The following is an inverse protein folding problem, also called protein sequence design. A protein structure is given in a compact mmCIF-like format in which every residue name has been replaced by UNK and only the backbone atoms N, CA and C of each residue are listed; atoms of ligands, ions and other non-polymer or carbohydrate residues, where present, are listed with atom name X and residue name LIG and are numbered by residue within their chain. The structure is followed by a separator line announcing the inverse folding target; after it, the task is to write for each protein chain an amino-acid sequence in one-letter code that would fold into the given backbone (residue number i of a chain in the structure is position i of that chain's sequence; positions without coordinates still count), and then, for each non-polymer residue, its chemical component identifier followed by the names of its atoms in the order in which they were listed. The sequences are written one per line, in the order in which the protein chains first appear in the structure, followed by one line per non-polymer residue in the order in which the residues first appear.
data_IF_426468362527
#
_entry.id   IF_426468362527
#
_cell.length_a   1.000
_cell.length_b   1.000
_cell.length_c   1.000
_cell.angle_alpha   90.00
_cell.angle_beta   90.00
_cell.angle_gamma   90.00
#
_symmetry.space_group_name_H-M   'P 1'
#
loop_
_entity.id
_entity.type
_entity.pdbx_description
1 polymer ?
#
# COMPACT_ATOMS: atom_id res chain seq x y z
N UNK A 1 -50.22 20.00 -2.81
CA UNK A 1 -50.32 22.11 -3.01
C UNK A 1 -48.80 22.23 -3.25
N UNK A 2 -48.49 22.18 -4.04
CA UNK A 2 -46.89 22.15 -4.89
C UNK A 2 -46.37 23.49 -4.61
N UNK A 3 -45.28 23.58 -3.91
CA UNK A 3 -44.20 24.73 -4.12
C UNK A 3 -42.94 24.63 -4.83
N UNK A 4 -43.26 25.29 -6.01
CA UNK A 4 -42.22 25.71 -6.74
C UNK A 4 -40.50 25.52 -6.33
N UNK A 5 -39.95 25.08 -6.68
CA UNK A 5 -38.61 25.39 -7.36
C UNK A 5 -37.96 26.40 -7.17
N UNK A 6 -37.05 27.11 -6.84
CA UNK A 6 -36.36 28.05 -6.94
C UNK A 6 -34.84 27.78 -7.74
N UNK A 7 -34.46 28.15 -8.48
CA UNK A 7 -33.36 28.18 -9.18
C UNK A 7 -32.68 29.40 -9.28
N UNK A 8 -31.49 29.81 -9.16
CA UNK A 8 -30.59 30.82 -9.27
C UNK A 8 -28.94 30.51 -9.66
N UNK A 9 -28.92 30.77 -10.87
CA UNK A 9 -27.90 31.11 -11.82
C UNK A 9 -26.81 32.06 -11.74
N UNK A 10 -25.58 31.36 -12.04
CA UNK A 10 -24.47 32.36 -12.29
C UNK A 10 -22.76 32.30 -11.73
N UNK A 11 -21.83 31.26 -12.23
CA UNK A 11 -21.77 31.62 -13.60
C UNK A 11 -20.12 32.73 -12.90
N UNK A 12 -19.07 31.87 -13.11
CA UNK A 12 -17.44 32.25 -13.99
C UNK A 12 -16.74 33.10 -13.02
N UNK A 13 -15.52 31.72 -13.00
CA UNK A 13 -14.43 31.91 -13.50
C UNK A 13 -13.25 31.03 -13.88
N UNK A 14 -12.92 30.72 -15.85
CA UNK A 14 -12.21 30.03 -16.00
C UNK A 14 -10.83 30.85 -15.93
N UNK A 15 -9.80 29.69 -15.59
CA UNK A 15 -8.33 29.74 -16.11
C UNK A 15 -7.75 28.50 -16.16
N UNK A 16 -7.58 28.35 -17.70
CA UNK A 16 -6.86 27.85 -18.66
C UNK A 16 -5.39 28.01 -18.35
N UNK A 17 -4.37 27.22 -18.02
CA UNK A 17 -2.84 26.93 -18.26
C UNK A 17 -2.62 26.82 -19.34
N UNK A 18 -2.92 27.13 -20.26
CA UNK A 18 -1.78 26.74 -21.55
C UNK A 18 -0.73 26.50 -21.24
N UNK A 19 0.09 25.48 -20.80
CA UNK A 19 1.80 25.80 -21.35
C UNK A 19 1.97 24.28 -22.37
N UNK A 20 1.48 24.53 -23.40
CA UNK A 20 2.52 24.21 -24.55
C UNK A 20 3.89 23.85 -24.56
N UNK A 21 4.60 23.37 -24.68
CA UNK A 21 6.15 22.65 -25.46
C UNK A 21 6.85 21.57 -24.48
N UNK A 22 6.70 21.05 -25.53
CA UNK A 22 8.53 19.57 -24.47
C UNK A 22 7.92 18.12 -25.55
N UNK A 23 8.01 18.34 -26.79
CA UNK A 23 8.18 16.92 -27.57
C UNK A 23 9.92 16.88 -27.33
N UNK A 24 10.50 15.88 -26.73
CA UNK A 24 11.44 15.28 -26.47
C UNK A 24 11.37 13.31 -26.52
N UNK A 25 11.65 13.42 -28.22
CA UNK A 25 11.53 11.84 -28.24
C UNK A 25 12.69 11.44 -27.76
N UNK A 26 12.88 10.01 -27.61
CA UNK A 26 13.82 8.77 -27.46
C UNK A 26 15.07 8.67 -26.41
N UNK A 27 15.02 8.12 -25.75
CA UNK A 27 15.92 6.53 -25.50
C UNK A 27 15.79 5.86 -24.43
N UNK A 28 15.45 4.34 -24.84
CA UNK A 28 15.32 3.21 -24.02
C UNK A 28 16.35 2.95 -23.91
N UNK A 29 17.34 2.61 -22.40
CA UNK A 29 18.17 2.43 -22.11
C UNK A 29 17.78 0.91 -21.48
N UNK A 30 18.37 -0.25 -22.26
CA UNK A 30 18.98 -1.64 -21.99
C UNK A 30 19.69 -1.65 -21.51
N UNK A 31 20.21 -1.85 -20.52
CA UNK A 31 21.35 -2.15 -19.92
C UNK A 31 21.27 -3.81 -19.36
N UNK A 32 21.66 -4.56 -20.85
CA UNK A 32 21.40 -6.19 -20.87
C UNK A 32 23.04 -6.16 -20.46
N UNK A 33 23.32 -7.02 -18.82
CA UNK A 33 25.08 -6.99 -18.85
C UNK A 33 25.16 -8.80 -19.03
N UNK A 34 25.35 -9.33 -19.91
CA UNK A 34 25.50 -10.53 -20.65
C UNK A 34 27.54 -10.53 -20.54
N UNK A 35 27.95 -11.44 -19.72
CA UNK A 35 28.88 -12.10 -19.95
C UNK A 35 29.00 -13.30 -18.83
N UNK A 36 29.10 -14.29 -19.04
CA UNK A 36 29.36 -15.18 -19.65
C UNK A 36 31.63 -15.40 -19.48
N UNK A 37 31.82 -16.39 -18.86
CA UNK A 37 33.00 -17.56 -19.68
C UNK A 37 34.01 -18.27 -18.12
N UNK A 38 33.42 -19.58 -18.13
CA UNK A 38 34.36 -20.64 -18.26
C UNK A 38 36.04 -20.43 -17.55
N UNK A 39 36.28 -21.21 -16.55
CA UNK A 39 37.55 -21.26 -15.80
C UNK A 39 37.61 -22.57 -15.33
N UNK A 40 38.00 -24.02 -15.75
CA UNK A 40 38.13 -25.01 -15.04
C UNK A 40 39.27 -25.54 -14.87
N UNK A 41 39.68 -26.26 -13.57
CA UNK A 41 40.70 -26.82 -12.98
C UNK A 41 41.78 -26.81 -12.69
N UNK A 42 42.40 -26.83 -11.93
CA UNK A 42 43.79 -27.42 -11.20
C UNK A 42 44.00 -27.75 -10.26
N UNK A 43 44.67 -29.19 -10.29
CA UNK A 43 45.07 -29.51 -8.51
C UNK A 43 46.51 -29.60 -8.08
N UNK A 44 46.68 -29.71 -6.94
CA UNK A 44 48.29 -30.01 -5.85
C UNK A 44 49.67 -29.28 -6.70
N UNK A 45 50.53 -29.22 -5.59
CA UNK A 45 50.75 -29.88 -4.71
C UNK A 45 51.33 -29.06 -3.29
N UNK A 46 50.78 -30.42 -1.71
CA UNK A 46 50.82 -29.69 -0.21
C UNK A 46 52.69 -28.66 0.33
N UNK A 47 52.67 -27.88 0.55
CA UNK A 47 53.68 -27.38 1.14
C UNK A 47 53.30 -26.49 2.37
N UNK A 48 54.55 -26.72 3.89
CA UNK A 48 53.62 -27.21 5.23
C UNK A 48 53.79 -25.41 5.49
N UNK A 49 53.71 -24.92 5.91
CA UNK A 49 53.92 -23.59 7.03
C UNK A 49 52.40 -23.27 7.78
N UNK A 50 53.18 -23.13 9.12
CA UNK A 50 52.85 -22.50 10.05
C UNK A 50 51.17 -21.62 10.23
N UNK A 51 49.85 -22.37 10.70
CA UNK A 51 48.79 -21.95 11.25
C UNK A 51 49.49 -20.88 12.48
N UNK A 52 48.87 -19.96 12.39
CA UNK A 52 48.39 -18.69 13.17
C UNK A 52 46.78 -18.52 12.75
N UNK A 53 45.99 -19.28 13.52
CA UNK A 53 44.63 -19.15 14.25
C UNK A 53 44.43 -17.46 14.32
N UNK A 54 44.08 -16.86 12.99
CA UNK A 54 43.43 -15.59 12.87
C UNK A 54 41.59 -15.76 13.52
N UNK A 55 41.10 -15.49 14.35
CA UNK A 55 40.24 -16.29 14.33
C UNK A 55 39.11 -14.92 13.69
N UNK A 56 38.20 -16.17 12.60
CA UNK A 56 37.54 -15.16 11.73
C UNK A 56 36.26 -15.08 12.50
N UNK A 57 36.34 -13.40 12.94
CA UNK A 57 35.03 -13.35 13.47
C UNK A 57 33.94 -13.33 12.66
N UNK A 58 33.20 -13.84 12.77
CA UNK A 58 31.87 -13.85 11.95
C UNK A 58 30.55 -13.22 12.56
N UNK A 59 30.81 -12.25 12.52
CA UNK A 59 30.25 -11.29 12.71
C UNK A 59 29.00 -11.56 12.04
N UNK A 60 27.75 -12.48 12.74
CA UNK A 60 26.69 -12.98 12.12
C UNK A 60 25.81 -12.17 12.24
N UNK A 61 25.24 -11.43 11.02
CA UNK A 61 24.74 -9.55 11.11
C UNK A 61 22.99 -11.02 11.19
N UNK A 62 22.66 -10.12 12.73
CA UNK A 62 21.34 -10.79 12.94
C UNK A 62 20.56 -10.40 11.58
N UNK A 63 19.51 -11.14 11.41
CA UNK A 63 18.96 -11.52 10.24
C UNK A 63 17.65 -10.12 10.25
N UNK A 64 17.66 -9.01 9.35
CA UNK A 64 16.85 -7.52 9.45
C UNK A 64 15.64 -8.56 10.24
N UNK A 65 15.29 -7.41 10.98
CA UNK A 65 14.01 -7.64 11.91
C UNK A 65 12.71 -7.91 10.35
N UNK A 66 12.27 -9.33 10.91
CA UNK A 66 10.72 -9.62 9.58
C UNK A 66 9.98 -8.57 10.17
N UNK A 67 9.76 -7.23 8.91
CA UNK A 67 8.52 -6.83 8.96
C UNK A 67 7.38 -7.05 9.28
N UNK A 68 7.06 -7.72 10.23
CA UNK A 68 5.72 -8.11 10.31
C UNK A 68 4.65 -7.54 9.55
N UNK A 69 3.19 -7.91 9.21
CA UNK A 69 2.54 -7.40 8.45
C UNK A 69 2.03 -7.20 9.95
N UNK A 70 0.98 -5.69 10.13
CA UNK A 70 0.29 -6.23 11.38
C UNK A 70 -0.89 -7.27 11.29
N UNK A 71 -1.12 -7.86 12.53
CA UNK A 71 -2.32 -8.77 12.28
C UNK A 71 -3.65 -8.23 11.91
N UNK A 72 -4.48 -8.62 11.33
CA UNK A 72 -5.66 -8.07 10.93
C UNK A 72 -6.78 -9.12 10.78
N UNK A 73 -8.19 -8.36 10.34
CA UNK A 73 -9.23 -9.66 10.24
C UNK A 73 -10.27 -8.52 9.30
N UNK A 74 -11.12 -9.79 8.13
CA UNK A 74 -12.21 -9.45 7.72
C UNK A 74 -13.27 -9.44 8.50
N UNK A 75 -13.50 -8.05 8.87
CA UNK A 75 -14.72 -8.14 9.92
C UNK A 75 -16.42 -7.74 9.09
N UNK A 76 -15.95 -7.76 7.37
CA UNK A 76 -17.56 -7.91 6.79
C UNK A 76 -16.95 -7.80 5.40
N UNK A 77 -17.62 -8.42 4.27
CA UNK A 77 -17.51 -8.89 3.09
C UNK A 77 -18.65 -9.03 2.34
N UNK A 78 -18.99 -8.06 1.72
CA UNK A 78 -20.37 -8.04 0.92
C UNK A 78 -19.95 -8.23 -0.36
N UNK A 79 -19.96 -9.36 -1.30
CA UNK A 79 -20.46 -9.46 -2.53
C UNK A 79 -21.08 -8.19 -3.65
N UNK A 80 -19.93 -7.67 -4.84
CA UNK A 80 -20.04 -7.22 -5.61
C UNK A 80 -20.40 -7.71 -7.14
N UNK A 81 -21.11 -6.37 -8.05
CA UNK A 81 -21.19 -6.72 -9.86
C UNK A 81 -19.16 -6.77 -9.56
N UNK A 82 -18.54 -7.47 -10.32
CA UNK A 82 -16.79 -7.32 -10.61
C UNK A 82 -15.81 -7.55 -9.30
N UNK A 83 -16.64 -7.71 -8.33
CA UNK A 83 -15.02 -7.97 -7.19
C UNK A 83 -16.17 -7.52 -5.73
N UNK A 84 -15.50 -8.05 -4.41
CA UNK A 84 -16.47 -7.95 -3.04
C UNK A 84 -15.92 -6.65 -2.61
N UNK A 85 -16.62 -5.86 -1.56
CA UNK A 85 -16.37 -5.02 -1.15
C UNK A 85 -15.94 -5.70 0.59
N UNK A 86 -15.02 -5.14 1.03
CA UNK A 86 -14.47 -5.89 2.42
C UNK A 86 -13.86 -4.56 3.19
N UNK A 87 -14.19 -4.75 4.72
CA UNK A 87 -14.03 -4.29 6.27
C UNK A 87 -12.81 -4.78 6.53
N UNK A 88 -11.44 -4.37 6.32
CA UNK A 88 -10.43 -4.85 7.13
C UNK A 88 -10.36 -4.30 8.64
N UNK A 89 -10.38 -5.07 9.63
CA UNK A 89 -9.90 -4.96 11.09
C UNK A 89 -8.33 -4.56 11.86
N UNK A 90 -7.10 -4.28 11.46
CA UNK A 90 -6.21 -4.42 12.24
C UNK A 90 -6.37 -4.39 13.54
N UNK A 91 -5.49 -5.42 14.06
CA UNK A 91 -5.38 -5.06 15.73
C UNK A 91 -4.41 -3.88 16.47
N UNK A 92 -4.70 -3.39 16.83
CA UNK A 92 -3.69 -2.18 17.15
C UNK A 92 -3.05 -2.69 18.53
N UNK A 93 -2.82 -4.10 19.09
CA UNK A 93 -2.12 -4.52 19.48
C UNK A 93 -1.00 -5.33 19.00
N UNK A 94 -1.29 -5.09 17.84
CA UNK A 94 0.10 -5.84 17.11
C UNK A 94 1.33 -5.25 16.14
N UNK A 95 0.74 -3.83 16.62
CA UNK A 95 1.94 -3.02 16.14
C UNK A 95 1.89 -1.76 17.37
N UNK A 96 3.42 -1.18 17.45
CA UNK A 96 3.21 0.05 18.38
C UNK A 96 3.09 1.18 17.04
N UNK A 97 3.56 1.29 16.18
CA UNK A 97 3.31 2.48 15.34
C UNK A 97 2.89 1.89 14.08
N UNK A 98 1.90 2.41 13.15
CA UNK A 98 1.51 2.11 12.41
C UNK A 98 2.22 2.60 11.01
N UNK A 99 2.59 2.41 9.71
CA UNK A 99 2.93 3.27 9.05
C UNK A 99 2.18 3.08 7.54
N UNK A 100 2.33 3.94 6.60
CA UNK A 100 1.69 3.73 5.11
C UNK A 100 2.03 2.39 4.63
N UNK A 101 3.26 1.93 4.52
CA UNK A 101 3.77 0.94 4.27
C UNK A 101 3.08 0.19 4.36
N UNK A 102 2.93 0.40 5.94
CA UNK A 102 2.42 -1.38 6.60
C UNK A 102 0.79 -1.33 5.84
N UNK A 103 -0.10 -0.41 6.22
CA UNK A 103 -1.33 -0.50 5.73
C UNK A 103 -1.44 -0.84 4.11
N UNK A 104 -0.25 -0.37 3.32
CA UNK A 104 -0.15 -0.72 1.64
C UNK A 104 0.22 -2.42 2.21
N UNK A 105 0.96 -2.81 2.54
CA UNK A 105 1.41 -4.58 2.60
C UNK A 105 -0.14 -5.42 2.88
N UNK A 106 -0.75 -4.60 4.17
CA UNK A 106 -2.31 -5.26 4.58
C UNK A 106 -2.82 -5.72 3.61
N UNK A 107 -3.68 -4.46 2.63
CA UNK A 107 -4.59 -4.64 1.90
C UNK A 107 -3.63 -5.04 0.62
N UNK A 108 -2.48 -5.31 0.14
CA UNK A 108 -1.49 -5.78 -1.01
C UNK A 108 -2.00 -7.68 -0.54
N UNK A 109 -1.95 -7.86 0.72
CA UNK A 109 -2.14 -9.86 1.42
C UNK A 109 -3.52 -9.76 1.18
N UNK A 110 -4.55 -9.01 1.42
CA UNK A 110 -6.10 -8.97 1.24
C UNK A 110 -6.38 -9.30 0.34
N UNK A 111 -5.66 -8.25 -0.81
CA UNK A 111 -6.37 -8.67 -2.26
C UNK A 111 -5.92 -10.09 -3.03
N UNK A 112 -4.57 -10.06 -2.51
CA UNK A 112 -3.87 -11.77 -2.99
C UNK A 112 -4.44 -12.71 -2.92
N UNK A 113 -4.68 -12.92 -1.16
CA UNK A 113 -5.12 -13.55 -0.51
C UNK A 113 -6.45 -13.78 -0.83
N UNK A 114 -7.43 -13.27 -1.21
CA UNK A 114 -8.93 -13.04 -1.20
C UNK A 114 -9.64 -12.81 -2.30
N UNK A 115 -8.68 -12.97 -3.56
CA UNK A 115 -9.67 -12.28 -4.54
C UNK A 115 -11.23 -13.22 -5.03
N UNK A 116 -11.80 -12.63 -5.42
CA UNK A 116 -12.13 -10.98 -6.03
C UNK A 116 -12.09 -9.93 -5.39
N UNK A 117 -11.42 -8.62 -4.78
CA UNK A 117 -11.30 -7.56 -4.33
C UNK A 117 -12.23 -6.26 -4.84
N UNK A 118 -12.79 -5.80 -4.93
CA UNK A 118 -12.91 -4.55 -5.53
C UNK A 118 -12.93 -3.13 -4.76
N UNK A 119 -13.22 -3.14 -3.86
CA UNK A 119 -12.87 -2.20 -2.35
C UNK A 119 -12.62 -2.86 -1.47
N UNK A 120 -12.00 -2.13 -0.56
CA UNK A 120 -11.29 -2.45 0.75
C UNK A 120 -11.37 -0.89 1.39
N UNK A 121 -11.74 -1.25 2.99
CA UNK A 121 -11.33 -0.45 3.65
C UNK A 121 -10.78 -0.49 5.03
N UNK A 122 -9.74 0.28 5.40
CA UNK A 122 -8.89 -0.29 6.29
C UNK A 122 -9.50 0.43 7.96
N UNK A 123 -9.83 -0.27 8.57
CA UNK A 123 -9.24 0.66 10.62
C UNK A 123 -9.32 -0.35 10.98
N UNK A 124 -8.85 0.45 12.51
CA UNK A 124 -8.56 -0.09 13.49
C UNK A 124 -9.42 0.04 14.38
N UNK A 125 -10.59 0.31 14.64
CA UNK A 125 -11.83 0.16 15.40
C UNK A 125 -13.08 -0.47 15.30
N UNK A 126 -13.42 -1.15 15.64
CA UNK A 126 -14.93 -2.05 15.86
C UNK A 126 -15.84 -0.72 15.73
N UNK A 127 -15.73 0.05 16.12
CA UNK A 127 -16.78 1.30 16.18
C UNK A 127 -16.87 1.98 14.94
N UNK A 128 -16.17 1.83 14.14
CA UNK A 128 -16.09 2.02 12.67
C UNK A 128 -16.01 2.03 11.80
N UNK A 129 -15.69 0.19 12.14
CA UNK A 129 -16.24 -0.70 10.52
C UNK A 129 -17.53 -0.58 9.85
N UNK A 130 -18.63 -0.21 11.05
CA UNK A 130 -19.98 0.08 10.50
C UNK A 130 -20.03 1.46 9.87
N UNK A 131 -19.20 2.57 10.46
CA UNK A 131 -19.57 3.54 10.11
C UNK A 131 -19.07 4.11 8.71
N UNK A 132 -18.18 3.42 8.15
CA UNK A 132 -16.95 3.22 6.91
C UNK A 132 -18.05 2.91 5.38
N UNK A 133 -19.17 2.16 6.12
CA UNK A 133 -20.06 1.69 4.74
C UNK A 133 -21.45 2.90 4.67
N UNK A 134 -21.37 3.58 5.34
CA UNK A 134 -22.63 5.43 5.62
C UNK A 134 -22.33 5.97 4.31
N UNK A 135 -23.25 5.68 3.91
CA UNK A 135 -22.84 7.01 2.93
C UNK A 135 -23.26 8.54 3.18
N UNK A 136 -23.62 8.81 4.89
CA UNK A 136 -23.91 9.97 5.69
C UNK A 136 -23.64 9.76 6.86
N UNK A 137 -22.63 10.03 6.98
CA UNK A 137 -22.33 9.42 9.17
C UNK A 137 -22.84 10.81 10.00
N UNK A 138 -23.23 10.60 11.11
CA UNK A 138 -23.37 11.71 12.15
C UNK A 138 -21.31 12.55 11.93
N UNK A 139 -22.06 13.69 12.58
CA UNK A 139 -20.63 14.36 13.68
C UNK A 139 -19.95 13.70 14.02
N UNK A 140 -19.88 12.39 15.28
CA UNK A 140 -19.61 12.02 16.04
C UNK A 140 -18.77 10.74 15.14
N UNK A 141 -19.66 9.85 14.32
CA UNK A 141 -19.19 9.48 13.50
C UNK A 141 -17.87 9.51 12.65
N UNK A 142 -18.07 10.75 11.99
CA UNK A 142 -17.10 11.50 11.33
C UNK A 142 -16.07 11.42 11.69
N UNK A 143 -16.31 11.95 13.07
CA UNK A 143 -15.30 12.16 13.81
C UNK A 143 -14.22 11.10 14.52
N UNK A 144 -14.96 10.26 14.54
CA UNK A 144 -13.93 8.47 14.83
C UNK A 144 -13.40 8.28 13.43
N UNK A 145 -14.42 8.05 12.40
CA UNK A 145 -13.81 8.08 10.81
C UNK A 145 -12.31 8.52 11.12
N UNK A 146 -12.15 9.96 11.34
CA UNK A 146 -10.81 10.90 11.06
C UNK A 146 -9.78 10.44 11.82
N UNK A 147 -9.94 9.66 12.71
CA UNK A 147 -9.02 8.71 13.74
C UNK A 147 -8.48 7.98 13.59
N UNK A 148 -9.56 6.62 13.19
CA UNK A 148 -9.76 5.24 13.23
C UNK A 148 -9.86 4.16 11.25
N UNK A 149 -9.99 5.32 10.40
CA UNK A 149 -9.58 5.33 8.70
C UNK A 149 -8.96 5.67 8.14
N UNK A 150 -8.04 4.54 7.73
CA UNK A 150 -6.71 5.09 7.05
C UNK A 150 -6.42 4.74 5.91
N UNK A 151 -7.35 3.87 5.23
CA UNK A 151 -7.14 3.49 3.69
C UNK A 151 -8.22 2.69 3.00
N UNK A 152 -8.93 3.31 1.86
CA UNK A 152 -9.16 2.50 0.87
C UNK A 152 -9.05 1.88 -0.18
N UNK A 153 -9.20 1.00 -0.61
CA UNK A 153 -8.56 -0.05 -2.05
C UNK A 153 -10.17 0.65 -3.24
N UNK A 154 -10.10 1.10 -4.01
CA UNK A 154 -11.01 1.37 -5.05
C UNK A 154 -10.52 0.83 -6.69
N UNK A 155 -11.54 0.30 -7.31
CA UNK A 155 -11.43 -0.53 -8.41
C UNK A 155 -10.73 -2.05 -8.37
N UNK A 156 -10.13 -2.59 -7.40
CA UNK A 156 -9.42 -3.22 -7.03
C UNK A 156 -7.63 -2.89 -7.01
N UNK A 157 -7.42 -1.92 -6.84
CA UNK A 157 -5.78 -1.73 -7.52
C UNK A 157 -5.69 -0.03 -7.29
N UNK A 158 -6.59 1.12 -7.37
CA UNK A 158 -5.94 1.92 -6.55
C UNK A 158 -6.42 2.03 -5.04
N UNK A 159 -5.17 2.45 -4.26
CA UNK A 159 -5.05 2.66 -2.75
C UNK A 159 -5.04 4.28 -2.68
N UNK A 160 -6.27 4.48 -1.47
CA UNK A 160 -6.59 6.26 -1.30
C UNK A 160 -6.43 6.32 -0.30
N UNK A 161 -4.74 6.74 0.36
CA UNK A 161 -5.32 7.15 2.02
C UNK A 161 -5.93 8.14 2.67
N UNK A 162 -6.46 7.90 3.62
CA UNK A 162 -7.75 8.57 4.43
C UNK A 162 -7.44 8.99 5.79
N UNK A 163 -7.90 9.51 6.26
CA UNK A 163 -7.70 10.08 7.70
C UNK A 163 -6.45 10.62 7.93
N UNK A 164 -5.56 10.49 9.16
CA UNK A 164 -4.31 10.85 9.82
C UNK A 164 -3.20 10.28 8.53
N UNK A 165 -3.22 9.46 7.69
CA UNK A 165 -2.62 9.00 6.27
C UNK A 165 -2.97 9.52 5.32
N UNK A 166 -4.19 10.58 5.36
CA UNK A 166 -4.31 11.19 3.90
C UNK A 166 -3.12 12.25 3.04
N UNK A 167 -2.14 12.52 4.10
CA UNK A 167 -1.11 12.96 3.51
C UNK A 167 -0.21 12.53 2.36
N UNK A 168 -0.16 10.55 2.60
CA UNK A 168 0.42 9.88 1.63
C UNK A 168 0.09 9.73 0.60
N UNK A 169 -1.40 10.41 0.03
CA UNK A 169 -1.75 10.64 -1.12
C UNK A 169 -2.31 8.86 -1.69
N UNK A 170 -2.42 8.94 -2.69
CA UNK A 170 -2.44 7.72 -3.28
C UNK A 170 -1.31 6.45 -3.90
N UNK A 171 -1.29 5.58 -3.88
CA UNK A 171 -0.85 4.32 -4.63
C UNK A 171 -1.64 3.14 -5.48
N UNK A 172 -0.90 2.90 -6.38
CA UNK A 172 -1.21 2.07 -7.08
C UNK A 172 -0.76 0.51 -7.10
N UNK A 173 -1.41 -0.30 -6.56
CA UNK A 173 -1.04 -1.95 -6.70
C UNK A 173 -0.84 -2.86 -7.77
N UNK A 174 0.44 -3.38 -7.92
CA UNK A 174 0.91 -4.10 -9.02
C UNK A 174 1.41 -3.67 -10.32
N UNK A 175 2.35 -2.34 -9.58
CA UNK A 175 2.87 -1.44 -10.64
C UNK A 175 4.32 -1.78 -11.01
#
# INVERSE_FOLDING_TARGET
MNRKVTMLLAVLLLTTAACNRGDADSTSTTTTSTLAATGAVTLAPATTTTSTTEAVDTTVADPPPELGLPEYQIISRTPGEGGDTVVILLDPTSYDLLTDLDIQNVIGDVVERFPPILEAYVVDSNEVAEAVLLADPSEEQAALLDQHYFARLEEGFRMVFVGEFSAAGDAILGS
#
